data_IF_983680192514
#
_entry.id   IF_983680192514
#
_cell.length_a   1.000
_cell.length_b   1.000
_cell.length_c   1.000
_cell.angle_alpha   90.00
_cell.angle_beta   90.00
_cell.angle_gamma   90.00
#
_symmetry.space_group_name_H-M   'P 1'
#
loop_
_entity.id
_entity.type
_entity.pdbx_description
1 polymer ?
#
# COMPACT_ATOMS: atom_id res chain seq x y z
N UNK A 1 2.85 15.05 -14.78
CA UNK A 1 1.74 14.24 -15.32
C UNK A 1 0.51 14.52 -15.49
N UNK A 2 -0.10 13.02 -15.51
CA UNK A 2 -1.67 13.48 -15.76
C UNK A 2 -2.70 14.44 -15.86
N UNK A 3 -3.21 15.79 -15.67
CA UNK A 3 -4.19 16.57 -15.12
C UNK A 3 -5.04 15.38 -14.10
N UNK A 4 -4.69 15.11 -12.96
CA UNK A 4 -6.64 14.39 -12.35
C UNK A 4 -7.70 14.68 -12.56
N UNK A 5 -7.91 15.45 -12.78
CA UNK A 5 -9.01 15.58 -13.59
C UNK A 5 -9.52 14.88 -15.35
N UNK A 6 -8.64 14.49 -16.16
CA UNK A 6 -8.96 13.76 -16.70
C UNK A 6 -8.68 12.04 -16.56
N UNK A 7 -7.98 11.75 -15.28
CA UNK A 7 -8.22 10.64 -14.94
C UNK A 7 -9.77 10.15 -14.02
N UNK A 8 -10.09 11.61 -13.35
CA UNK A 8 -11.54 11.79 -12.78
C UNK A 8 -12.77 11.71 -13.59
N UNK A 9 -12.36 11.86 -15.10
CA UNK A 9 -13.47 12.15 -15.98
C UNK A 9 -13.31 10.70 -16.81
N UNK A 10 -12.44 9.89 -17.07
CA UNK A 10 -12.05 8.60 -17.27
C UNK A 10 -13.01 7.50 -16.48
N UNK A 11 -13.09 8.00 -15.26
CA UNK A 11 -13.55 7.16 -13.76
C UNK A 11 -15.04 7.42 -13.89
N UNK A 12 -15.79 8.78 -14.20
CA UNK A 12 -17.05 8.64 -14.66
C UNK A 12 -17.42 8.42 -15.34
N UNK A 13 -16.58 8.22 -16.68
CA UNK A 13 -17.53 7.72 -17.57
C UNK A 13 -17.15 6.13 -18.25
N UNK A 14 -16.44 5.69 -17.45
CA UNK A 14 -16.17 3.96 -17.70
C UNK A 14 -16.80 3.05 -16.75
N UNK A 15 -16.30 3.68 -15.35
CA UNK A 15 -17.07 3.20 -14.36
C UNK A 15 -18.26 3.78 -12.70
N UNK A 16 -18.93 4.75 -13.79
CA UNK A 16 -20.23 5.42 -13.43
C UNK A 16 -20.12 5.82 -12.02
N UNK A 17 -18.62 6.45 -11.43
CA UNK A 17 -18.42 6.64 -10.10
C UNK A 17 -18.63 8.31 -10.09
N UNK A 18 -19.14 8.82 -8.89
CA UNK A 18 -19.45 10.31 -8.62
C UNK A 18 -18.30 10.97 -8.80
N UNK A 19 -18.76 12.59 -9.38
CA UNK A 19 -17.57 13.04 -9.80
C UNK A 19 -16.64 13.56 -8.83
N UNK A 20 -17.01 14.10 -7.71
CA UNK A 20 -16.24 14.14 -6.06
C UNK A 20 -14.82 12.82 -6.15
N UNK A 21 -16.37 11.75 -5.69
CA UNK A 21 -15.57 10.81 -5.56
C UNK A 21 -14.14 10.26 -6.25
N UNK A 22 -14.54 10.45 -7.88
CA UNK A 22 -13.74 10.38 -9.02
C UNK A 22 -11.94 11.21 -8.80
N UNK A 23 -12.70 12.57 -8.67
CA UNK A 23 -11.61 13.58 -8.38
C UNK A 23 -10.92 13.49 -6.95
N UNK A 24 -11.38 12.76 -6.25
CA UNK A 24 -10.20 12.73 -5.08
C UNK A 24 -9.63 11.73 -5.27
N UNK A 25 -10.31 10.17 -5.80
CA UNK A 25 -9.76 8.87 -5.77
C UNK A 25 -8.47 9.22 -7.11
N UNK A 26 -8.51 10.37 -7.94
CA UNK A 26 -7.51 10.60 -9.60
C UNK A 26 -6.01 11.28 -8.66
N UNK A 27 -6.52 12.08 -7.52
CA UNK A 27 -5.71 13.03 -6.80
C UNK A 27 -5.02 12.30 -5.75
N UNK A 28 -5.78 11.72 -5.00
CA UNK A 28 -4.95 10.10 -4.15
C UNK A 28 -4.70 9.35 -4.67
N UNK A 29 -4.24 8.67 -6.15
CA UNK A 29 -3.99 7.74 -6.54
C UNK A 29 -2.71 8.75 -7.79
N UNK A 30 -2.50 9.82 -7.64
CA UNK A 30 -1.54 10.77 -8.29
C UNK A 30 -1.49 10.13 -10.02
N UNK A 31 -2.60 10.51 -10.25
CA UNK A 31 -3.00 10.31 -11.99
C UNK A 31 -3.12 8.57 -12.10
N UNK A 32 -2.85 7.86 -11.48
CA UNK A 32 -2.29 6.45 -11.63
C UNK A 32 -3.71 5.88 -11.81
N UNK A 33 -4.26 6.13 -13.18
CA UNK A 33 -6.12 5.23 -13.20
C UNK A 33 -6.00 4.25 -12.32
N UNK A 34 -5.40 3.07 -12.25
CA UNK A 34 -5.60 1.90 -11.95
C UNK A 34 -5.88 1.76 -10.32
N UNK A 35 -4.82 2.55 -9.56
CA UNK A 35 -4.78 3.01 -8.49
C UNK A 35 -6.32 3.70 -8.23
N UNK A 36 -6.67 5.08 -9.13
CA UNK A 36 -7.57 5.56 -8.85
C UNK A 36 -8.73 4.84 -8.81
N UNK A 37 -9.04 3.77 -10.18
CA UNK A 37 -9.94 3.03 -9.94
C UNK A 37 -10.18 2.77 -8.88
N UNK A 38 -9.27 1.67 -8.09
CA UNK A 38 -9.07 1.13 -7.06
C UNK A 38 -9.83 1.50 -5.88
N UNK A 39 -9.66 2.99 -6.08
CA UNK A 39 -9.96 3.64 -4.84
C UNK A 39 -11.16 4.67 -4.67
N UNK A 40 -11.34 4.71 -6.02
CA UNK A 40 -12.81 4.96 -6.58
C UNK A 40 -14.22 3.78 -6.27
N UNK A 41 -13.79 2.87 -6.36
CA UNK A 41 -15.09 1.84 -6.25
C UNK A 41 -14.42 0.80 -4.79
N UNK A 42 -13.52 0.96 -4.58
CA UNK A 42 -13.17 -0.31 -3.23
C UNK A 42 -13.86 0.29 -1.93
N UNK A 43 -14.22 0.64 -0.79
CA UNK A 43 -14.86 1.21 0.27
C UNK A 43 -13.72 0.77 1.24
N UNK A 44 -13.26 -0.36 1.14
CA UNK A 44 -12.73 -1.02 2.00
C UNK A 44 -10.67 -0.62 1.93
N UNK A 45 -10.69 -0.25 0.19
CA UNK A 45 -9.80 0.30 0.42
C UNK A 45 -8.91 2.16 0.38
N UNK A 46 -10.78 2.53 0.29
CA UNK A 46 -10.18 3.81 0.80
C UNK A 46 -10.51 3.96 2.40
N UNK A 47 -11.04 3.01 3.23
CA UNK A 47 -10.86 3.04 4.79
C UNK A 47 -9.21 2.57 4.90
N UNK A 48 -8.94 1.47 4.04
CA UNK A 48 -7.38 1.22 4.68
C UNK A 48 -6.44 2.38 4.01
N UNK A 49 -6.78 3.00 3.37
CA UNK A 49 -6.18 4.41 3.37
C UNK A 49 -6.07 5.36 4.25
N UNK A 50 -7.29 5.80 4.35
CA UNK A 50 -7.59 6.90 5.28
C UNK A 50 -7.25 6.18 7.05
N UNK A 51 -7.00 4.98 7.15
CA UNK A 51 -6.57 4.88 8.29
C UNK A 51 -5.02 4.62 8.42
N UNK A 52 -4.46 4.23 7.24
CA UNK A 52 -2.91 4.59 7.29
C UNK A 52 -2.34 5.74 7.27
N UNK A 53 -3.43 7.19 6.79
CA UNK A 53 -2.90 8.58 6.96
C UNK A 53 -3.75 9.28 8.18
N UNK A 54 -4.05 8.55 8.95
CA UNK A 54 -4.32 8.92 10.18
C UNK A 54 -3.20 8.78 11.47
N UNK A 55 -2.34 7.65 10.92
CA UNK A 55 -0.91 7.06 11.55
C UNK A 55 -0.14 8.22 11.71
N UNK A 56 0.25 9.45 11.06
CA UNK A 56 1.04 10.39 12.02
C UNK A 56 0.27 11.13 13.25
N UNK A 57 -1.02 11.15 13.25
CA UNK A 57 -1.33 11.74 14.47
C UNK A 57 -1.68 11.13 15.71
N UNK A 58 -1.91 9.77 15.18
CA UNK A 58 -2.01 8.27 16.65
C UNK A 58 -1.13 7.41 16.90
N UNK A 59 0.11 7.51 16.04
CA UNK A 59 0.95 6.92 17.24
C UNK A 59 1.82 8.39 17.78
N UNK A 60 1.49 7.91 19.41
CA UNK A 60 2.37 8.68 20.12
C UNK A 60 3.99 7.96 20.65
N UNK A 61 3.81 6.87 20.78
CA UNK A 61 4.59 6.15 21.38
C UNK A 61 5.51 4.96 20.60
N UNK A 62 6.49 3.94 21.20
CA UNK A 62 7.31 2.97 20.25
C UNK A 62 5.76 1.57 19.98
N UNK A 63 5.39 1.68 21.59
CA UNK A 63 4.29 0.46 21.39
C UNK A 63 3.12 0.58 20.26
N UNK A 64 2.62 1.84 20.19
CA UNK A 64 1.53 1.82 19.04
C UNK A 64 2.51 2.09 17.57
N UNK A 65 3.77 2.25 17.72
CA UNK A 65 4.36 2.29 16.24
C UNK A 65 4.75 0.62 15.84
N UNK A 66 5.11 -0.21 16.82
CA UNK A 66 5.25 -1.45 16.59
C UNK A 66 3.60 -2.21 16.58
N UNK A 67 2.48 -2.15 17.13
CA UNK A 67 1.17 -2.43 16.37
C UNK A 67 1.00 -2.29 15.84
N UNK A 68 0.69 -0.89 14.70
CA UNK A 68 0.55 -0.78 14.03
C UNK A 68 1.05 -1.45 12.67
N UNK A 69 2.22 -1.33 12.84
CA UNK A 69 3.40 -1.88 11.95
C UNK A 69 3.42 -3.29 11.91
N UNK A 70 2.32 -4.41 12.45
CA UNK A 70 2.42 -5.92 12.78
C UNK A 70 1.48 -5.72 11.79
N UNK A 71 0.36 -4.52 12.09
CA UNK A 71 -0.69 -4.65 11.70
C UNK A 71 -0.69 -4.26 9.96
N UNK A 72 0.50 -3.30 9.52
CA UNK A 72 0.29 -3.08 8.13
C UNK A 72 0.70 -3.75 7.47
N UNK A 73 1.61 -5.07 8.20
CA UNK A 73 2.03 -6.50 7.33
C UNK A 73 1.31 -7.59 6.99
N UNK A 74 0.55 -7.76 8.55
CA UNK A 74 -0.78 -8.51 8.50
C UNK A 74 -1.69 -8.61 7.03
N UNK A 75 -1.97 -7.01 7.01
CA UNK A 75 -2.76 -7.05 6.17
C UNK A 75 -2.47 -6.99 5.05
N UNK A 76 -1.31 -6.60 4.53
CA UNK A 76 -0.36 -6.89 3.16
C UNK A 76 -0.19 -8.36 2.97
N UNK A 77 -0.37 -9.11 4.27
CA UNK A 77 -0.02 -10.11 3.23
C UNK A 77 -1.63 -10.95 3.44
N UNK A 78 -2.13 -10.93 4.07
CA UNK A 78 -3.62 -11.20 3.82
C UNK A 78 -4.46 -10.60 2.41
N UNK A 79 -4.15 -9.41 1.89
CA UNK A 79 -3.98 -8.94 0.59
C UNK A 79 -3.70 -9.84 -0.63
N UNK A 80 -2.21 -10.24 -0.30
CA UNK A 80 -1.37 -11.29 -1.10
C UNK A 80 -2.14 -12.21 -1.08
N UNK A 81 -2.43 -13.14 0.17
CA UNK A 81 -3.38 -14.49 0.23
C UNK A 81 -4.65 -13.82 -0.82
N UNK A 82 -5.44 -13.62 -0.71
CA UNK A 82 -6.96 -13.24 -0.88
C UNK A 82 -7.11 -13.02 -2.48
N UNK A 83 -5.71 -12.13 -3.07
CA UNK A 83 -5.66 -12.17 -4.46
C UNK A 83 -5.44 -13.36 -4.97
N UNK A 84 -5.37 -14.69 -4.62
CA UNK A 84 -4.59 -15.49 -4.97
C UNK A 84 -4.76 -17.00 -4.56
N UNK A 85 -5.69 -17.50 -3.56
CA UNK A 85 -5.98 -18.64 -3.51
C UNK A 85 -6.73 -19.07 -4.18
N UNK A 86 -7.61 -18.81 -4.90
CA UNK A 86 -8.32 -19.50 -5.75
C UNK A 86 -7.87 -19.64 -6.62
N UNK A 87 -7.07 -18.79 -7.66
CA UNK A 87 -6.51 -18.78 -8.92
C UNK A 87 -5.28 -19.89 -8.50
N UNK A 88 -4.35 -20.10 -7.88
CA UNK A 88 -3.10 -20.87 -6.92
C UNK A 88 -3.44 -22.43 -7.00
N UNK A 89 -4.73 -22.46 -6.52
CA UNK A 89 -5.71 -24.06 -6.51
C UNK A 89 -5.84 -24.39 -7.70
N UNK A 90 -6.34 -23.60 -8.58
CA UNK A 90 -6.88 -23.57 -9.99
C UNK A 90 -5.52 -23.94 -11.11
N UNK A 91 -4.55 -23.07 -10.92
CA UNK A 91 -2.83 -22.97 -11.38
C UNK A 91 -2.40 -24.97 -11.07
N UNK A 92 -2.82 -25.15 -9.84
CA UNK A 92 -1.96 -26.53 -9.50
C UNK A 92 -2.94 -27.54 -9.86
N UNK A 93 -4.39 -27.28 -9.81
CA UNK A 93 -5.14 -28.77 -10.06
C UNK A 93 -5.04 -28.90 -11.61
N UNK A 94 -4.42 -27.63 -12.54
CA UNK A 94 -3.89 -27.44 -13.83
C UNK A 94 -2.94 -28.36 -14.26
N UNK A 95 -2.00 -27.84 -13.22
CA UNK A 95 -0.74 -28.78 -13.58
C UNK A 95 -0.95 -30.04 -13.37
N UNK A 96 -1.62 -30.76 -12.05
CA UNK A 96 -2.52 -32.13 -11.95
C UNK A 96 -2.50 -32.78 -13.35
N UNK A 97 -3.34 -32.26 -13.68
CA UNK A 97 -4.40 -32.70 -15.03
C UNK A 97 -3.24 -33.01 -16.11
N UNK A 98 -2.77 -31.75 -16.26
CA UNK A 98 -1.71 -31.87 -17.58
C UNK A 98 -0.40 -32.89 -17.41
N UNK A 99 -0.30 -33.40 -15.99
CA UNK A 99 1.00 -34.38 -15.85
C UNK A 99 -0.07 -35.72 -15.61
N UNK A 100 -1.42 -35.79 -15.78
CA UNK A 100 -2.51 -37.05 -16.15
C UNK A 100 -2.08 -37.43 -14.68
N UNK A 101 -2.16 -36.49 -13.54
CA UNK A 101 -2.57 -36.99 -12.12
C UNK A 101 -4.12 -36.52 -11.81
N UNK A 102 -4.74 -37.63 -11.20
CA UNK A 102 -6.02 -37.09 -10.52
C UNK A 102 -6.12 -36.52 -9.14
N UNK A 103 -7.01 -35.46 -9.00
CA UNK A 103 -6.92 -34.44 -7.81
C UNK A 103 -6.92 -35.51 -6.64
N UNK A 104 -5.85 -35.45 -5.35
CA UNK A 104 -5.74 -36.44 -4.79
C UNK A 104 -4.84 -37.46 -4.42
N UNK A 105 -4.49 -37.95 -5.48
CA UNK A 105 -3.50 -38.94 -6.47
C UNK A 105 -2.05 -39.21 -5.65
N UNK A 106 -1.55 -40.13 -5.47
CA UNK A 106 -0.46 -39.64 -4.90
C UNK A 106 1.03 -39.54 -5.82
N UNK A 107 1.64 -38.08 -5.16
CA UNK A 107 2.43 -37.78 -6.35
C UNK A 107 3.65 -38.63 -6.73
N UNK A 108 4.18 -38.56 -7.55
CA UNK A 108 5.61 -39.74 -8.31
C UNK A 108 6.47 -38.89 -8.01
N UNK A 109 7.71 -39.45 -7.59
CA UNK A 109 8.94 -38.90 -7.07
C UNK A 109 9.51 -37.90 -8.16
N UNK A 110 9.43 -38.42 -9.60
CA UNK A 110 9.29 -38.13 -10.85
C UNK A 110 9.39 -36.39 -11.23
N UNK A 111 7.40 -36.20 -10.80
CA UNK A 111 6.89 -35.34 -11.02
C UNK A 111 7.26 -34.06 -10.13
N UNK A 112 7.12 -34.57 -8.40
CA UNK A 112 7.78 -33.51 -7.37
C UNK A 112 8.48 -32.32 -7.74
N UNK A 113 9.73 -32.26 -8.28
CA UNK A 113 9.80 -31.32 -8.99
C UNK A 113 9.30 -29.93 -9.53
N UNK A 114 8.47 -30.25 -10.02
CA UNK A 114 7.86 -29.58 -11.32
C UNK A 114 6.59 -28.66 -10.26
N UNK A 115 5.84 -29.85 -9.67
CA UNK A 115 4.78 -29.11 -8.09
C UNK A 115 5.22 -28.39 -7.38
N UNK A 116 6.72 -28.41 -6.88
CA UNK A 116 7.36 -27.62 -6.37
C UNK A 116 8.03 -26.15 -6.86
N UNK A 117 8.25 -26.32 -7.80
CA UNK A 117 8.69 -25.45 -9.26
C UNK A 117 7.52 -24.25 -9.41
N UNK A 118 6.21 -25.17 -8.93
CA UNK A 118 5.18 -24.15 -9.23
C UNK A 118 4.65 -23.48 -8.08
N UNK A 119 5.03 -23.95 -6.64
CA UNK A 119 5.05 -23.71 -5.32
C UNK A 119 6.12 -22.73 -4.56
N UNK A 120 7.07 -22.65 -5.66
CA UNK A 120 8.20 -21.38 -5.71
C UNK A 120 7.93 -20.16 -6.09
N UNK A 121 7.35 -20.77 -7.27
CA UNK A 121 6.96 -19.28 -8.32
C UNK A 121 5.74 -18.70 -7.39
N UNK A 122 4.10 -19.54 -7.03
CA UNK A 122 3.58 -18.70 -6.15
C UNK A 122 4.00 -17.88 -5.22
N UNK A 123 4.96 -18.40 -4.39
CA UNK A 123 5.08 -17.89 -3.41
C UNK A 123 6.10 -16.54 -3.49
N UNK A 124 6.74 -16.85 -4.86
CA UNK A 124 7.75 -15.36 -5.07
C UNK A 124 6.80 -14.46 -5.63
N UNK A 125 5.63 -14.92 -5.74
CA UNK A 125 3.91 -13.72 -6.42
C UNK A 125 3.82 -13.21 -5.35
N UNK A 126 3.65 -14.57 -4.20
CA UNK A 126 2.99 -13.18 -2.91
C UNK A 126 3.82 -12.62 -2.64
N UNK A 127 5.07 -12.97 -1.87
CA UNK A 127 5.62 -11.96 -1.70
C UNK A 127 5.70 -10.56 -2.67
N UNK A 128 5.94 -10.52 -3.81
CA UNK A 128 5.82 -9.25 -4.55
C UNK A 128 4.83 -8.75 -4.38
N UNK A 129 3.28 -9.39 -3.81
CA UNK A 129 2.28 -8.39 -3.80
C UNK A 129 2.24 -7.65 -2.82
N UNK A 130 2.90 -8.54 -1.45
CA UNK A 130 2.97 -8.18 0.04
C UNK A 130 3.93 -7.10 -0.22
N UNK A 131 4.81 -6.95 -1.04
CA UNK A 131 5.99 -5.96 -1.26
C UNK A 131 5.38 -4.74 -1.68
N UNK A 132 4.51 -4.96 -3.02
CA UNK A 132 3.89 -3.83 -3.75
C UNK A 132 3.18 -3.53 -2.59
N UNK A 133 2.14 -4.11 -2.01
CA UNK A 133 0.88 -3.47 -1.29
C UNK A 133 1.99 -2.25 0.06
N UNK A 134 2.87 -2.72 0.08
CA UNK A 134 3.72 -2.15 1.42
C UNK A 134 3.87 -0.56 0.84
N UNK A 135 4.84 -0.81 -0.59
CA UNK A 135 5.57 0.54 -1.00
C UNK A 135 4.36 0.97 -1.31
N UNK A 136 2.57 0.85 -1.88
CA UNK A 136 1.96 1.83 -1.82
C UNK A 136 1.56 2.32 -0.69
N UNK A 137 1.71 1.50 0.59
CA UNK A 137 1.15 2.08 1.41
C UNK A 137 2.23 3.37 2.42
N UNK A 138 3.70 3.22 2.07
CA UNK A 138 4.47 3.94 1.96
C UNK A 138 4.71 5.42 1.52
N UNK A 139 3.95 5.28 -0.25
CA UNK A 139 4.00 6.36 -1.31
C UNK A 139 2.34 7.34 -0.61
N UNK A 140 1.56 6.58 -0.33
CA UNK A 140 0.24 7.34 0.64
C UNK A 140 1.05 8.26 1.11
N UNK A 141 1.72 7.58 2.24
CA UNK A 141 2.37 8.31 3.59
C UNK A 141 3.27 9.45 3.42
N UNK A 142 4.17 9.33 2.27
CA UNK A 142 4.65 10.52 1.57
C UNK A 142 3.46 11.29 0.66
N UNK A 143 2.91 11.07 0.52
CA UNK A 143 2.07 12.26 -0.10
C UNK A 143 1.18 13.23 1.05
N UNK A 144 0.86 12.38 1.92
CA UNK A 144 0.87 13.28 3.40
C UNK A 144 1.55 14.01 3.30
N UNK A 145 3.04 13.77 4.15
CA UNK A 145 4.00 14.34 4.50
C UNK A 145 4.47 15.59 3.73
N UNK A 146 4.43 15.16 1.48
CA UNK A 146 4.35 16.20 1.00
C UNK A 146 3.29 17.41 1.36
N UNK A 147 2.06 16.87 1.92
CA UNK A 147 1.11 17.86 1.99
C UNK A 147 1.15 18.67 3.35
N UNK A 148 1.84 18.24 3.91
CA UNK A 148 1.92 18.85 5.47
C UNK A 148 3.27 19.45 5.10
N UNK A 149 4.20 19.54 4.77
CA UNK A 149 5.11 20.23 3.69
C UNK A 149 4.82 21.47 2.97
N UNK A 150 4.14 21.16 2.17
CA UNK A 150 3.20 22.44 0.98
C UNK A 150 2.47 23.36 2.59
N UNK A 151 2.13 22.80 3.29
CA UNK A 151 1.42 23.64 4.28
C UNK A 151 2.30 24.39 5.18
N UNK A 152 3.25 23.49 5.57
CA UNK A 152 4.12 24.07 6.61
C UNK A 152 4.66 25.51 5.88
N UNK A 153 5.32 25.15 4.72
CA UNK A 153 5.69 26.62 3.48
C UNK A 153 4.53 27.64 3.10
N UNK A 154 4.01 27.48 3.56
CA UNK A 154 2.52 28.24 2.77
C UNK A 154 2.66 28.06 1.11
N UNK A 155 2.60 27.32 1.00
CA UNK A 155 2.61 26.84 -0.77
C UNK A 155 1.01 26.74 -1.31
N UNK A 156 1.27 27.41 -2.29
CA UNK A 156 -0.49 27.58 -3.21
C UNK A 156 -0.57 26.90 -4.13
N UNK A 157 -0.25 25.50 -3.56
CA UNK A 157 -0.55 24.34 -4.66
C UNK A 157 -1.94 23.48 -3.79
N UNK A 158 -2.15 22.66 -4.69
CA UNK A 158 -3.69 21.70 -4.43
C UNK A 158 -2.80 20.57 -3.71
N UNK A 159 -3.45 20.20 -2.87
CA UNK A 159 -3.21 19.10 -1.50
C UNK A 159 -3.47 17.67 -2.87
N UNK A 160 -2.71 16.91 -2.48
CA UNK A 160 -3.03 15.17 -2.84
C UNK A 160 -4.52 14.85 -1.51
N UNK A 161 -4.38 14.90 -0.68
CA UNK A 161 -5.17 14.44 0.28
C UNK A 161 -6.15 15.83 1.04
N UNK A 162 -6.84 16.18 0.03
CA UNK A 162 -7.99 17.71 0.50
C UNK A 162 -8.51 17.18 1.59
N UNK A 163 -9.20 15.92 1.27
CA UNK A 163 -10.12 15.62 2.48
C UNK A 163 -9.28 15.08 3.95
N UNK A 164 -8.45 15.42 4.17
CA UNK A 164 -7.67 15.24 5.47
C UNK A 164 -7.08 16.29 5.58
N UNK A 165 -7.40 17.69 5.06
CA UNK A 165 -6.53 18.98 5.70
C UNK A 165 -6.49 19.26 6.76
N UNK A 166 -7.41 18.93 7.42
CA UNK A 166 -7.36 19.43 9.00
C UNK A 166 -6.62 18.11 9.50
N UNK A 167 -6.30 17.44 9.28
CA UNK A 167 -5.07 16.15 10.09
C UNK A 167 -3.33 17.19 9.70
N UNK A 168 -3.51 16.96 8.03
CA UNK A 168 -2.60 17.55 7.91
C UNK A 168 -2.23 19.26 8.26
N UNK A 169 -2.86 19.87 8.80
CA UNK A 169 -2.77 21.07 8.99
C UNK A 169 -2.66 20.81 10.27
N UNK A 170 -3.19 20.09 11.61
CA UNK A 170 -2.64 19.37 12.84
C UNK A 170 -1.02 19.10 12.97
N UNK A 171 -0.96 18.02 12.00
CA UNK A 171 0.41 17.62 12.21
C UNK A 171 1.77 18.52 11.43
N UNK A 172 1.08 19.63 10.66
CA UNK A 172 1.86 20.85 10.47
C UNK A 172 2.23 21.79 11.35
N UNK A 173 1.47 22.12 12.19
CA UNK A 173 1.40 23.12 13.45
C UNK A 173 2.26 22.36 14.85
N UNK A 174 2.32 20.81 14.78
CA UNK A 174 3.02 20.12 15.65
C UNK A 174 4.41 19.64 15.63
N UNK A 175 4.54 20.23 14.30
CA UNK A 175 6.48 19.73 13.50
C UNK A 175 6.52 20.56 12.86
N UNK A 176 8.02 21.02 12.61
CA UNK A 176 8.72 21.61 12.23
C UNK A 176 8.95 21.12 10.66
N UNK A 177 9.12 22.09 9.20
CA UNK A 177 9.71 21.48 8.27
C UNK A 177 10.56 20.06 8.12
N UNK A 178 11.81 20.65 8.84
CA UNK A 178 12.78 19.44 9.11
C UNK A 178 12.67 18.55 9.40
N UNK A 179 11.70 18.53 10.33
CA UNK A 179 11.23 16.91 11.13
C UNK A 179 10.39 16.48 10.52
N UNK A 180 9.54 16.82 9.31
CA UNK A 180 8.43 16.36 8.59
C UNK A 180 9.58 15.95 7.30
N UNK A 181 10.39 16.51 7.09
CA UNK A 181 11.27 15.75 6.31
C UNK A 181 12.45 14.43 6.40
N UNK A 182 12.90 14.82 7.81
CA UNK A 182 13.22 13.41 8.66
C UNK A 182 12.63 12.29 8.34
N UNK A 183 11.13 12.99 8.78
CA UNK A 183 9.86 11.64 8.49
C UNK A 183 9.83 11.03 6.93
N UNK A 184 9.91 11.34 5.90
CA UNK A 184 9.96 11.54 4.41
C UNK A 184 11.13 10.63 4.51
N UNK A 185 12.42 11.26 5.23
CA UNK A 185 13.59 10.19 4.96
C UNK A 185 13.36 8.98 4.64
N UNK A 186 12.63 9.00 6.53
CA UNK A 186 12.77 7.49 7.33
C UNK A 186 11.71 6.56 6.52
N UNK A 187 10.82 7.28 5.61
CA UNK A 187 10.00 6.11 4.52
C UNK A 187 10.68 5.48 3.51
N UNK A 188 11.13 6.66 2.92
CA UNK A 188 12.43 6.31 1.62
C UNK A 188 13.34 5.15 2.17
N UNK A 189 14.14 5.62 3.44
CA UNK A 189 14.82 4.16 3.49
C UNK A 189 13.82 2.91 4.08
N UNK A 190 12.99 2.77 4.37
CA UNK A 190 12.28 2.03 4.58
C UNK A 190 11.97 1.33 3.35
N UNK A 191 11.68 1.94 2.05
CA UNK A 191 11.33 1.44 0.87
C UNK A 191 13.12 0.74 -0.08
N UNK A 192 13.84 1.54 0.76
CA UNK A 192 15.10 1.12 -0.01
C UNK A 192 15.31 -0.50 1.20
N UNK A 193 14.90 -0.55 2.23
CA UNK A 193 15.59 -1.90 2.75
C UNK A 193 14.35 -2.91 2.25
N UNK A 194 12.95 -2.67 2.25
CA UNK A 194 12.46 -3.54 1.40
C UNK A 194 12.75 -4.25 0.26
N UNK A 195 13.46 -3.54 -0.74
CA UNK A 195 14.21 -3.70 -2.10
C UNK A 195 15.27 -4.66 -1.70
N UNK A 196 16.34 -4.34 -0.69
CA UNK A 196 17.38 -4.91 -0.02
C UNK A 196 17.15 -6.15 0.50
N UNK A 197 15.92 -6.66 0.53
CA UNK A 197 15.94 -8.41 1.33
C UNK A 197 15.37 -8.14 3.12
N UNK A 198 15.21 -6.67 3.53
CA UNK A 198 14.82 -6.90 4.84
C UNK A 198 13.42 -7.57 4.95
N UNK A 199 13.59 -7.87 6.36
CA UNK A 199 12.32 -8.38 6.92
C UNK A 199 11.43 -7.25 7.06
N UNK A 200 9.84 -7.49 5.87
CA UNK A 200 9.08 -6.62 5.95
C UNK A 200 8.56 -5.79 7.49
N UNK A 201 8.47 -6.58 8.82
CA UNK A 201 7.93 -6.30 9.57
C UNK A 201 9.27 -5.46 10.70
N UNK A 202 10.44 -5.83 10.44
CA UNK A 202 11.38 -4.73 10.87
C UNK A 202 11.37 -3.62 9.82
N UNK A 203 11.39 -3.56 9.18
CA UNK A 203 11.55 -1.96 8.07
C UNK A 203 10.03 -1.49 8.11
N UNK A 204 8.79 -1.52 8.20
CA UNK A 204 8.16 -0.81 9.01
C UNK A 204 7.98 -0.37 10.15
N UNK A 205 8.41 -1.41 11.21
CA UNK A 205 8.73 -0.71 12.52
C UNK A 205 9.48 0.33 13.31
N UNK A 206 11.00 0.29 12.41
CA UNK A 206 11.90 1.37 12.14
C UNK A 206 11.38 2.25 11.44
N UNK A 207 10.43 2.46 10.55
CA UNK A 207 10.03 3.43 10.22
C UNK A 207 9.12 3.91 10.58
N UNK A 208 7.95 3.79 11.51
CA UNK A 208 6.76 4.19 11.94
C UNK A 208 7.06 4.31 13.14
N UNK A 209 8.15 3.97 13.91
CA UNK A 209 9.00 4.58 15.18
C UNK A 209 9.43 5.96 14.82
N UNK A 210 10.15 6.31 13.79
CA UNK A 210 10.39 7.25 13.31
C UNK A 210 9.61 8.70 12.79
N UNK A 211 8.41 8.14 12.69
CA UNK A 211 7.43 8.97 12.38
C UNK A 211 6.66 9.78 13.53
N UNK A 212 6.59 9.28 14.72
CA UNK A 212 6.53 9.65 15.87
C UNK A 212 6.70 11.41 15.98
N UNK A 213 5.88 12.07 16.83
CA UNK A 213 6.17 13.24 17.86
C UNK A 213 7.56 13.61 18.09
N UNK A 214 8.67 13.92 17.02
CA UNK A 214 10.17 14.09 17.90
C UNK A 214 10.01 15.42 18.78
N UNK A 215 10.07 15.44 20.18
CA UNK A 215 10.14 16.78 21.03
C UNK A 215 11.59 16.97 20.77
#
# INVERSE_FOLDING_TARGET
MPDPQAVADLLVRRDGVAPEVALQAARAAQSHVGIARRLATNPEAQERRRHLLLLPSRIRGVGDAVLEAANLVERATAEASSARSERDDEERAELLRGLGLTEGEAIPPALRAQIRQLEENQKKRATRVQRDALDRAMTDLLSFYRDVVAVQLGATVDLVNDDLRSEVSAVGAESTSEQTLRRMDAIGQARQRLEGNVAPLLAVEAMLVALRPQG
#
